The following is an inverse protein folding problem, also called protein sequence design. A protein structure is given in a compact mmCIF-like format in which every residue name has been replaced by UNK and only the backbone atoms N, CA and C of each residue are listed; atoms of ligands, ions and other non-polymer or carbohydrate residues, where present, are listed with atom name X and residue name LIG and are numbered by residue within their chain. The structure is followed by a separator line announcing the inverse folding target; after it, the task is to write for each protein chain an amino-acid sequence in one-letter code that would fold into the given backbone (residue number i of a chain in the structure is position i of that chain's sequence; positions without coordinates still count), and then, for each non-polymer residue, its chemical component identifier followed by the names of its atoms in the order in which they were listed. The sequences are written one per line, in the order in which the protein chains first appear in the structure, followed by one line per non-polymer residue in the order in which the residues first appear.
data_IF_368678768822
#
_entry.id   IF_368678768822
#
_cell.length_a   1.000
_cell.length_b   1.000
_cell.length_c   1.000
_cell.angle_alpha   90.00
_cell.angle_beta   90.00
_cell.angle_gamma   90.00
#
_symmetry.space_group_name_H-M   'P 1'
#
loop_
_entity.id
_entity.type
_entity.pdbx_description
1 polymer ?
#
# COMPACT_ATOMS: atom_id res chain seq x y z
N UNK A 1 4.22 17.87 -8.55
CA UNK A 1 2.79 17.70 -8.50
C UNK A 1 3.09 18.00 -10.44
N UNK A 2 3.45 18.79 -10.87
CA UNK A 2 2.79 19.10 -12.38
C UNK A 2 2.82 17.41 -13.11
N UNK A 3 3.93 16.78 -12.90
CA UNK A 3 4.36 15.50 -13.87
C UNK A 3 3.16 14.60 -13.55
N UNK A 4 2.09 14.52 -12.24
CA UNK A 4 0.92 13.94 -12.43
C UNK A 4 0.14 13.78 -13.21
N UNK A 5 -0.33 15.63 -13.08
CA UNK A 5 -1.61 15.58 -14.44
C UNK A 5 -0.74 15.77 -15.72
N UNK A 6 0.21 15.63 -16.17
CA UNK A 6 0.78 15.34 -17.39
C UNK A 6 1.09 13.71 -18.09
N UNK A 7 1.28 12.99 -16.75
CA UNK A 7 0.96 12.00 -16.83
C UNK A 7 -0.68 11.74 -17.27
N UNK A 8 -1.47 12.07 -16.49
CA UNK A 8 -2.89 12.13 -16.77
C UNK A 8 -3.27 12.56 -18.11
N UNK A 9 -2.76 13.33 -18.39
CA UNK A 9 -2.55 14.49 -19.68
C UNK A 9 -2.55 13.12 -21.23
N UNK A 10 -1.40 12.34 -20.63
CA UNK A 10 -0.61 11.66 -21.53
C UNK A 10 -1.30 10.69 -22.54
N UNK A 11 -1.40 10.45 -24.16
CA UNK A 11 -1.92 9.89 -25.16
C UNK A 11 -1.96 8.13 -24.45
N UNK A 12 -1.12 7.79 -23.43
CA UNK A 12 -0.51 6.43 -22.99
C UNK A 12 -2.27 6.25 -22.09
N UNK A 13 -2.41 7.34 -21.41
CA UNK A 13 -4.20 7.30 -20.42
C UNK A 13 -5.13 7.70 -20.95
N UNK A 14 -4.82 8.37 -22.52
CA UNK A 14 -6.10 8.79 -23.24
C UNK A 14 -7.54 7.73 -23.88
N UNK A 15 -7.05 6.66 -23.62
CA UNK A 15 -7.89 5.44 -23.57
C UNK A 15 -8.73 5.25 -22.38
N UNK A 16 -8.30 5.43 -20.95
CA UNK A 16 -8.49 5.20 -19.86
C UNK A 16 -9.56 6.50 -19.32
N UNK A 17 -9.95 7.80 -20.20
CA UNK A 17 -10.29 8.84 -19.49
C UNK A 17 -11.46 9.30 -20.75
N UNK A 18 -12.56 9.61 -20.06
CA UNK A 18 -13.68 9.92 -20.69
C UNK A 18 -13.51 11.31 -21.26
N UNK A 19 -13.84 11.09 -22.94
CA UNK A 19 -13.52 12.05 -23.99
C UNK A 19 -13.91 13.20 -23.18
N UNK A 20 -15.18 13.54 -23.17
CA UNK A 20 -15.64 15.14 -22.58
C UNK A 20 -15.93 15.30 -21.23
N UNK A 21 -14.54 14.97 -20.71
CA UNK A 21 -13.80 15.41 -18.96
C UNK A 21 -12.46 15.93 -19.12
N UNK A 22 -12.02 17.03 -18.64
CA UNK A 22 -11.28 17.57 -18.32
C UNK A 22 -10.67 17.30 -17.02
N UNK A 23 -9.33 16.88 -16.64
CA UNK A 23 -8.85 17.13 -15.13
C UNK A 23 -9.13 17.22 -14.48
N UNK A 24 -9.56 18.43 -14.74
CA UNK A 24 -9.90 19.75 -13.36
C UNK A 24 -11.53 18.99 -13.01
N UNK A 25 -12.36 18.28 -14.12
CA UNK A 25 -13.01 17.37 -13.48
C UNK A 25 -13.21 16.80 -13.01
N UNK A 26 -11.99 15.98 -13.24
CA UNK A 26 -11.93 14.48 -12.13
C UNK A 26 -11.54 14.88 -11.08
N UNK A 27 -10.49 15.41 -11.11
CA UNK A 27 -10.15 16.19 -9.40
C UNK A 27 -11.31 16.86 -8.56
N UNK A 28 -12.31 17.53 -9.37
CA UNK A 28 -13.94 17.81 -8.59
C UNK A 28 -14.48 17.23 -8.32
N UNK A 29 -14.67 16.10 -9.14
CA UNK A 29 -15.66 15.00 -8.93
C UNK A 29 -14.96 13.81 -7.67
N UNK A 30 -13.75 13.49 -7.60
CA UNK A 30 -13.04 12.97 -6.27
C UNK A 30 -12.84 13.91 -5.19
N UNK A 31 -12.96 14.90 -5.00
CA UNK A 31 -12.79 15.48 -3.93
C UNK A 31 -14.48 15.61 -3.42
N UNK A 32 -15.15 14.97 -4.15
CA UNK A 32 -16.61 15.65 -3.50
C UNK A 32 -17.28 14.00 -2.84
N UNK A 33 -16.17 12.85 -3.89
CA UNK A 33 -17.18 11.74 -3.85
C UNK A 33 -15.89 11.24 -3.12
N UNK A 34 -14.92 11.25 -2.36
CA UNK A 34 -13.96 10.14 -1.28
C UNK A 34 -14.79 10.37 0.05
N UNK A 35 -14.85 9.07 0.27
CA UNK A 35 -15.49 8.49 1.29
C UNK A 35 -15.33 8.41 2.68
N UNK A 36 -13.87 9.26 2.52
CA UNK A 36 -13.13 9.35 4.12
C UNK A 36 -14.25 10.42 5.18
N UNK A 37 -13.67 10.72 6.43
CA UNK A 37 -14.41 11.53 7.16
C UNK A 37 -13.31 12.62 7.25
N UNK A 38 -12.43 12.95 6.36
CA UNK A 38 -11.92 14.99 6.51
C UNK A 38 -12.62 15.46 5.93
N UNK A 39 -12.37 16.90 6.65
CA UNK A 39 -12.60 17.63 6.22
C UNK A 39 -12.50 18.18 4.94
N UNK A 40 -12.63 18.69 3.96
CA UNK A 40 -12.85 19.27 2.70
C UNK A 40 -12.50 20.88 2.71
N UNK A 41 -11.46 20.98 2.03
CA UNK A 41 -11.04 22.47 2.26
C UNK A 41 -11.42 23.12 1.07
N UNK A 42 -11.46 24.41 0.65
CA UNK A 42 -12.20 24.85 -1.13
C UNK A 42 -10.49 24.74 -1.64
N UNK A 43 -9.24 24.99 -1.34
CA UNK A 43 -8.37 25.11 -2.34
C UNK A 43 -8.05 23.30 -2.97
N UNK A 44 -8.85 22.18 -2.44
CA UNK A 44 -8.54 20.98 -2.55
C UNK A 44 -8.45 20.93 -4.28
N UNK A 45 -9.01 21.62 -4.89
CA UNK A 45 -9.21 21.41 -6.25
C UNK A 45 -8.24 22.05 -6.94
N UNK A 46 -7.20 23.00 -6.09
CA UNK A 46 -6.62 23.83 -6.90
C UNK A 46 -5.10 23.63 -6.56
N UNK A 47 -5.46 23.13 -5.10
CA UNK A 47 -3.77 22.59 -5.09
C UNK A 47 -3.58 20.54 -4.44
N UNK A 48 -3.11 20.31 -5.68
CA UNK A 48 -2.57 18.64 -5.40
C UNK A 48 -2.63 18.37 -4.20
N UNK A 49 -1.55 19.13 -3.29
CA UNK A 49 -1.39 18.55 -2.03
C UNK A 49 -2.48 18.72 -1.15
N UNK A 50 -3.36 19.90 -1.08
CA UNK A 50 -4.49 19.78 0.11
C UNK A 50 -5.59 18.76 -0.87
N UNK A 51 -5.42 18.33 -2.17
CA UNK A 51 -5.71 16.88 -2.77
C UNK A 51 -6.13 15.64 -2.12
N UNK A 52 -4.47 15.11 -2.19
CA UNK A 52 -3.61 14.47 -1.32
C UNK A 52 -4.40 14.14 0.08
N UNK A 53 -4.43 15.36 0.81
CA UNK A 53 -4.77 15.58 2.15
C UNK A 53 -6.05 15.32 2.52
N UNK A 54 -7.07 15.72 1.81
CA UNK A 54 -8.29 15.59 2.20
C UNK A 54 -8.73 14.16 1.13
N UNK A 55 -8.54 13.29 0.74
CA UNK A 55 -9.08 12.99 -0.37
C UNK A 55 -8.29 11.25 -0.08
N UNK A 56 -7.34 11.47 1.04
CA UNK A 56 -6.63 9.74 1.21
C UNK A 56 -7.61 8.89 1.91
N UNK A 57 -6.99 7.57 1.48
CA UNK A 57 -8.14 6.72 2.02
C UNK A 57 -7.21 5.39 2.03
N UNK A 58 -7.23 4.32 2.91
CA UNK A 58 -6.19 3.50 2.70
C UNK A 58 -6.50 2.70 1.60
N UNK A 59 -5.33 2.09 1.07
CA UNK A 59 -5.67 0.87 0.47
C UNK A 59 -5.82 -0.73 0.68
N UNK A 60 -5.71 -0.79 1.93
CA UNK A 60 -6.38 -1.70 2.52
C UNK A 60 -4.90 -2.44 2.84
N UNK A 61 -3.96 -2.38 2.43
CA UNK A 61 -2.54 -2.91 2.75
C UNK A 61 -1.76 -2.52 3.82
N UNK A 62 -1.68 -2.26 4.45
CA UNK A 62 -1.20 -2.36 5.96
C UNK A 62 -0.42 -3.15 6.31
N UNK A 63 0.72 -2.99 7.06
CA UNK A 63 2.47 -3.69 7.08
C UNK A 63 2.96 -3.21 8.06
N UNK A 64 4.29 -3.85 8.76
CA UNK A 64 5.04 -3.86 9.59
C UNK A 64 4.33 -3.83 10.97
N UNK A 65 5.62 -3.40 12.13
CA UNK A 65 4.87 -3.68 13.39
C UNK A 65 5.87 -4.53 14.17
N UNK A 66 6.14 -5.70 13.23
CA UNK A 66 7.23 -6.77 14.23
C UNK A 66 8.26 -7.16 12.97
N UNK A 67 8.56 -5.75 12.36
CA UNK A 67 9.99 -5.87 11.11
C UNK A 67 10.92 -6.93 11.72
N UNK A 68 11.97 -7.46 10.66
CA UNK A 68 13.02 -7.89 10.56
C UNK A 68 14.34 -7.39 10.79
N UNK A 69 15.12 -8.01 12.06
CA UNK A 69 15.95 -7.07 12.80
C UNK A 69 16.08 -5.96 14.04
N UNK A 70 14.16 -5.85 14.22
CA UNK A 70 14.09 -5.08 15.23
C UNK A 70 13.15 -5.66 16.05
N UNK A 71 12.17 -7.24 15.74
CA UNK A 71 11.55 -8.15 16.73
C UNK A 71 11.61 -9.22 15.97
N UNK A 72 11.83 -9.85 14.38
CA UNK A 72 11.75 -11.12 14.54
C UNK A 72 13.50 -10.86 13.73
N UNK A 73 14.37 -11.85 14.30
CA UNK A 73 15.23 -12.48 13.07
C UNK A 73 15.33 -12.75 11.52
N UNK A 74 16.41 -12.96 10.67
CA UNK A 74 16.03 -13.42 9.38
C UNK A 74 15.10 -15.26 8.86
N UNK A 75 15.08 -15.63 10.29
CA UNK A 75 14.45 -16.79 10.39
C UNK A 75 13.00 -16.32 10.66
N UNK A 76 12.89 -15.58 10.98
CA UNK A 76 11.27 -14.64 11.87
C UNK A 76 10.91 -15.29 12.90
N UNK A 77 12.15 -15.74 14.03
CA UNK A 77 12.05 -16.39 15.22
C UNK A 77 11.89 -14.66 15.78
N UNK A 78 11.27 -14.50 16.76
CA UNK A 78 11.23 -13.65 18.24
C UNK A 78 12.43 -13.12 18.36
N UNK A 79 13.02 -12.37 18.59
CA UNK A 79 14.14 -11.97 19.46
C UNK A 79 14.49 -12.11 20.88
N UNK A 80 15.03 -12.94 21.43
CA UNK A 80 15.40 -13.02 22.98
C UNK A 80 13.78 -14.35 22.89
N UNK A 81 13.32 -14.66 22.46
CA UNK A 81 12.45 -16.11 22.57
C UNK A 81 12.43 -17.30 21.61
N UNK A 82 12.57 -18.22 22.58
CA UNK A 82 13.01 -19.46 21.52
C UNK A 82 11.29 -19.93 21.22
N UNK A 83 11.13 -20.89 20.32
CA UNK A 83 9.65 -21.74 20.03
C UNK A 83 8.82 -20.76 19.43
N UNK A 84 8.97 -19.61 19.57
CA UNK A 84 8.17 -18.11 18.64
C UNK A 84 8.46 -17.91 17.48
N UNK A 85 7.74 -17.27 16.03
CA UNK A 85 8.05 -16.95 15.54
C UNK A 85 6.54 -16.55 14.72
N UNK A 86 6.80 -15.11 14.37
CA UNK A 86 5.58 -14.31 13.18
C UNK A 86 5.95 -14.60 11.66
N UNK A 87 4.97 -14.51 10.86
CA UNK A 87 5.18 -14.73 9.74
C UNK A 87 3.54 -14.18 9.08
N UNK A 88 3.69 -12.78 8.87
CA UNK A 88 2.45 -12.29 7.84
C UNK A 88 3.23 -11.27 7.73
N UNK A 89 2.12 -9.94 7.43
CA UNK A 89 2.22 -8.56 6.62
C UNK A 89 3.31 -7.53 7.81
N UNK A 90 2.97 -8.26 8.90
CA UNK A 90 3.61 -7.03 10.32
C UNK A 90 5.24 -7.23 10.00
N UNK A 91 5.84 -8.23 9.29
CA UNK A 91 7.67 -8.43 9.23
C UNK A 91 8.01 -7.36 7.99
N UNK A 92 6.88 -7.10 6.96
CA UNK A 92 7.65 -6.19 5.97
C UNK A 92 7.75 -4.45 6.40
N UNK A 93 8.61 -4.09 6.01
CA UNK A 93 9.15 -2.58 5.81
C UNK A 93 8.06 -2.02 5.05
N UNK A 94 7.95 -2.83 4.14
CA UNK A 94 8.09 -1.95 2.79
C UNK A 94 6.49 -3.21 1.86
N UNK A 95 5.52 -2.72 1.07
CA UNK A 95 4.59 -3.68 0.53
C UNK A 95 4.95 -4.56 -0.44
N UNK A 96 5.36 -5.53 -0.46
CA UNK A 96 5.32 -6.19 -1.24
C UNK A 96 4.92 -6.75 -2.91
N UNK A 97 5.00 -5.29 -3.52
CA UNK A 97 4.30 -5.31 -4.80
C UNK A 97 2.90 -4.24 -4.19
N UNK A 98 1.82 -4.17 -5.55
CA UNK A 98 0.68 -3.40 -5.46
C UNK A 98 -0.15 -4.28 -4.58
N UNK A 99 -0.13 -5.52 -5.05
CA UNK A 99 -1.31 -6.20 -4.09
C UNK A 99 -0.81 -7.66 -3.73
N UNK A 100 0.00 -7.02 -2.08
CA UNK A 100 0.91 -7.90 -1.65
C UNK A 100 0.16 -8.98 -0.79
N UNK A 101 -1.39 -9.61 -1.29
CA UNK A 101 -1.75 -10.72 -0.80
C UNK A 101 -0.69 -11.92 -0.96
N UNK A 102 -0.76 -12.16 -2.83
CA UNK A 102 -0.10 -13.42 -3.09
C UNK A 102 1.42 -13.48 -2.46
N UNK A 103 1.93 -12.55 -2.30
CA UNK A 103 3.41 -12.54 -1.76
C UNK A 103 3.36 -13.15 -0.21
N UNK A 104 2.29 -12.63 0.34
CA UNK A 104 2.09 -13.12 1.83
C UNK A 104 1.56 -14.58 1.96
N UNK A 105 0.57 -14.84 1.17
CA UNK A 105 0.47 -16.38 0.78
C UNK A 105 1.74 -17.02 0.45
N UNK A 106 2.57 -17.01 -0.43
CA UNK A 106 4.24 -17.46 -0.74
C UNK A 106 4.90 -17.71 0.45
N UNK A 107 4.79 -16.32 1.39
CA UNK A 107 6.08 -16.42 2.95
C UNK A 107 5.37 -17.57 3.46
N UNK A 108 3.95 -17.07 4.12
CA UNK A 108 3.60 -18.86 4.72
C UNK A 108 3.55 -20.10 4.45
N UNK A 109 3.39 -19.98 2.93
CA UNK A 109 3.89 -21.75 2.52
C UNK A 109 5.69 -22.06 2.84
N UNK A 110 6.50 -21.17 2.23
CA UNK A 110 7.47 -21.03 2.27
C UNK A 110 8.58 -21.25 3.59
N UNK A 111 7.35 -20.39 4.57
CA UNK A 111 8.58 -20.84 6.51
C UNK A 111 7.92 -21.64 6.61
N UNK A 112 6.67 -22.21 6.38
CA UNK A 112 6.16 -23.53 6.87
C UNK A 112 6.92 -24.85 6.45
N UNK A 113 7.05 -24.75 5.11
CA UNK A 113 8.33 -25.74 4.95
C UNK A 113 9.85 -26.02 5.02
N UNK A 114 10.26 -24.46 5.36
CA UNK A 114 11.38 -24.50 5.79
C UNK A 114 11.67 -24.76 7.75
N UNK A 115 10.66 -24.78 8.30
CA UNK A 115 10.27 -25.38 9.65
C UNK A 115 10.23 -27.11 9.69
N UNK A 116 9.77 -27.28 8.68
CA UNK A 116 9.58 -28.88 8.59
C UNK A 116 10.40 -28.96 8.21
N UNK A 117 11.77 -28.46 7.18
CA UNK A 117 12.80 -29.37 6.77
C UNK A 117 13.79 -28.77 8.12
N UNK A 118 13.53 -28.35 8.95
CA UNK A 118 14.75 -27.86 10.10
C UNK A 118 14.60 -28.75 11.22
N UNK A 119 13.01 -29.75 11.06
CA UNK A 119 12.98 -30.58 12.24
C UNK A 119 13.22 -32.35 11.79
N UNK A 120 13.76 -31.91 10.45
CA UNK A 120 14.55 -33.32 10.01
C UNK A 120 15.98 -33.52 9.77
N UNK A 121 16.62 -32.53 10.03
CA UNK A 121 18.15 -32.24 10.48
C UNK A 121 18.03 -32.37 12.16
#
# INVERSE_FOLDING_TARGET
MQTIINVVNSDSLSRFRFRNMTTQDLINMTVNRAGNLRRRNPNATTSLEQYCIDTVMTFWHYHGGCQIGKVVDRDYKVLGLDQLRVIDASTFSFSPGTNPQAAIMMLGRSMGRRILQSRRR
#
